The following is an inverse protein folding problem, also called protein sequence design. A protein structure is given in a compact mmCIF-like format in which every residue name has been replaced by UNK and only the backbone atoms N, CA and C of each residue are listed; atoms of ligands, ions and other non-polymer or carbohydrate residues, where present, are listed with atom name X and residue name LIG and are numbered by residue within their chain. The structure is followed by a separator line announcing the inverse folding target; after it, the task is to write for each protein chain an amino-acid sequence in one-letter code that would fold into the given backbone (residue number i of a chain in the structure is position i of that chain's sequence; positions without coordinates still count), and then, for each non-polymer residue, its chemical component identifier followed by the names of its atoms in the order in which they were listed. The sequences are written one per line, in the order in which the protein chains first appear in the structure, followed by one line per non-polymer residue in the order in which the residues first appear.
data_IF_097205319074
#
_entry.id   IF_097205319074
#
_cell.length_a   1.000
_cell.length_b   1.000
_cell.length_c   1.000
_cell.angle_alpha   90.00
_cell.angle_beta   90.00
_cell.angle_gamma   90.00
#
_symmetry.space_group_name_H-M   'P 1'
#
loop_
_entity.id
_entity.type
_entity.pdbx_description
1 polymer ?
#
# COMPACT_ATOMS: atom_id res chain seq x y z
N UNK A 1 53.67 -14.09 -67.41
CA UNK A 1 54.93 -13.68 -67.58
C UNK A 1 55.37 -12.83 -66.89
N UNK A 2 56.01 -13.20 -65.82
CA UNK A 2 56.14 -13.73 -64.71
C UNK A 2 56.31 -12.96 -63.44
N UNK A 3 56.99 -13.38 -62.28
CA UNK A 3 57.29 -13.95 -61.69
C UNK A 3 57.43 -13.15 -60.13
N UNK A 4 57.31 -14.46 -59.42
CA UNK A 4 58.45 -15.04 -58.60
C UNK A 4 58.90 -14.14 -57.58
N UNK A 5 58.72 -14.97 -55.87
CA UNK A 5 59.62 -15.29 -55.22
C UNK A 5 59.76 -14.30 -54.27
N UNK A 6 59.28 -15.56 -52.76
CA UNK A 6 60.08 -15.76 -51.66
C UNK A 6 60.78 -14.78 -51.04
N UNK A 7 61.13 -14.82 -49.51
CA UNK A 7 61.13 -16.53 -48.88
C UNK A 7 61.17 -15.88 -47.19
N UNK A 8 60.83 -16.45 -46.63
CA UNK A 8 60.83 -16.94 -44.74
C UNK A 8 61.88 -16.14 -43.92
N UNK A 9 61.41 -14.99 -43.25
CA UNK A 9 61.42 -16.26 -41.98
C UNK A 9 60.63 -16.14 -40.84
N UNK A 10 60.46 -17.09 -40.10
CA UNK A 10 59.85 -17.38 -38.60
C UNK A 10 60.67 -16.61 -37.53
N UNK A 11 59.72 -15.61 -36.57
CA UNK A 11 60.12 -16.15 -35.63
C UNK A 11 59.39 -16.15 -34.10
N UNK A 12 58.72 -17.29 -33.55
CA UNK A 12 57.75 -17.52 -32.28
C UNK A 12 58.28 -15.76 -31.47
N UNK A 13 57.13 -15.23 -30.60
CA UNK A 13 57.31 -16.21 -28.91
C UNK A 13 55.87 -15.25 -28.51
N UNK A 14 55.09 -16.21 -27.81
CA UNK A 14 54.86 -15.81 -26.91
C UNK A 14 53.15 -14.78 -26.77
N UNK A 15 52.25 -15.28 -26.47
CA UNK A 15 51.40 -15.39 -25.54
C UNK A 15 51.43 -14.38 -24.22
N UNK A 16 50.16 -13.60 -24.67
CA UNK A 16 49.41 -13.00 -23.22
C UNK A 16 47.36 -13.25 -23.46
N UNK A 17 47.42 -14.61 -23.27
CA UNK A 17 45.59 -14.45 -22.91
C UNK A 17 45.39 -13.70 -22.38
N UNK A 18 44.91 -12.25 -22.25
CA UNK A 18 43.75 -11.09 -21.56
C UNK A 18 42.03 -11.71 -21.74
N UNK A 19 42.59 -13.03 -20.64
CA UNK A 19 40.59 -13.56 -20.40
C UNK A 19 40.28 -12.31 -19.74
N UNK A 20 39.44 -11.90 -20.50
CA UNK A 20 38.11 -10.36 -19.90
C UNK A 20 37.62 -11.67 -19.39
N UNK A 21 37.19 -12.04 -17.96
CA UNK A 21 36.64 -12.27 -17.07
C UNK A 21 35.45 -11.09 -17.07
N UNK A 22 34.35 -11.12 -17.95
CA UNK A 22 33.01 -10.71 -17.81
C UNK A 22 32.21 -10.98 -16.48
N UNK A 23 32.68 -10.28 -15.69
CA UNK A 23 32.09 -10.58 -14.04
C UNK A 23 30.16 -10.12 -14.49
N UNK A 24 29.26 -11.03 -14.76
CA UNK A 24 28.43 -10.30 -14.65
C UNK A 24 27.42 -10.43 -13.01
N UNK A 25 27.17 -9.23 -12.98
CA UNK A 25 27.10 -8.84 -11.56
C UNK A 25 25.43 -9.09 -11.87
N UNK A 26 25.41 -10.68 -11.33
CA UNK A 26 23.69 -10.62 -11.16
C UNK A 26 24.15 -10.08 -9.78
N UNK A 27 22.91 -8.99 -9.20
CA UNK A 27 22.71 -8.57 -8.31
C UNK A 27 21.47 -9.63 -7.86
N UNK A 28 21.98 -10.07 -6.50
CA UNK A 28 20.77 -11.03 -6.09
C UNK A 28 19.38 -10.01 -6.35
N UNK A 29 18.53 -10.66 -7.41
CA UNK A 29 17.17 -10.42 -7.58
C UNK A 29 16.68 -10.87 -5.51
N UNK A 30 16.25 -9.97 -5.01
CA UNK A 30 15.67 -9.91 -3.64
C UNK A 30 13.96 -10.64 -3.92
N UNK A 31 14.30 -11.75 -3.94
CA UNK A 31 13.03 -12.44 -3.63
C UNK A 31 12.13 -12.03 -2.36
N UNK A 32 10.95 -11.51 -3.15
CA UNK A 32 10.52 -10.40 -2.27
C UNK A 32 10.15 -11.45 -0.87
N UNK A 33 10.78 -11.56 0.20
CA UNK A 33 10.70 -12.54 1.22
C UNK A 33 8.81 -12.07 1.81
N UNK A 34 8.11 -13.16 1.96
CA UNK A 34 6.55 -12.80 2.31
C UNK A 34 6.45 -11.76 3.84
N UNK A 35 7.65 -11.17 4.19
CA UNK A 35 7.51 -10.15 4.88
C UNK A 35 7.61 -8.42 4.85
N UNK A 36 8.10 -8.11 3.62
CA UNK A 36 8.29 -7.05 2.83
C UNK A 36 6.73 -6.38 2.52
N UNK A 37 7.22 -4.58 2.00
CA UNK A 37 6.18 -4.30 2.06
C UNK A 37 4.95 -4.24 0.87
N UNK A 38 5.23 -5.08 -0.22
CA UNK A 38 5.01 -5.70 -1.21
C UNK A 38 3.88 -6.38 -0.48
N UNK A 39 4.29 -7.44 -0.07
CA UNK A 39 3.78 -8.76 0.80
C UNK A 39 2.95 -8.50 1.61
N UNK A 40 2.62 -7.60 2.54
CA UNK A 40 1.41 -6.65 2.69
C UNK A 40 0.66 -6.28 1.89
N UNK A 41 0.92 -5.52 1.14
CA UNK A 41 -0.44 -5.23 -0.18
C UNK A 41 -0.97 -5.99 -0.90
N UNK A 42 -0.31 -7.30 -0.91
CA UNK A 42 -0.58 -8.50 -1.64
C UNK A 42 -1.04 -9.08 -1.19
N UNK A 43 -1.43 -9.49 0.39
CA UNK A 43 -2.30 -10.14 1.54
C UNK A 43 -3.98 -8.84 1.69
N UNK A 44 -3.48 -7.91 1.41
CA UNK A 44 -4.49 -7.04 1.77
C UNK A 44 -4.96 -7.14 0.57
N UNK A 45 -5.04 -6.97 -0.71
CA UNK A 45 -5.14 -7.19 -2.01
C UNK A 45 -6.15 -8.25 -2.47
N UNK A 46 -5.88 -9.47 -2.11
CA UNK A 46 -6.19 -11.10 -1.67
C UNK A 46 -7.70 -11.19 -0.70
N UNK A 47 -7.69 -10.67 -0.04
CA UNK A 47 -9.08 -10.51 0.92
C UNK A 47 -9.51 -9.64 0.29
N UNK A 48 -9.35 -8.26 0.03
CA UNK A 48 -10.18 -7.53 -0.94
C UNK A 48 -10.79 -8.38 -1.74
N UNK A 49 -10.28 -8.86 -2.60
CA UNK A 49 -10.54 -9.29 -3.81
C UNK A 49 -11.68 -10.88 -3.35
N UNK A 50 -11.63 -11.08 -2.53
CA UNK A 50 -12.06 -12.46 -1.32
C UNK A 50 -13.82 -11.63 -1.25
N UNK A 51 -13.65 -10.71 -0.19
CA UNK A 51 -14.43 -9.74 0.17
C UNK A 51 -15.82 -9.53 -0.95
N UNK A 52 -14.80 -8.87 -2.15
CA UNK A 52 -15.92 -8.76 -3.57
C UNK A 52 -16.10 -10.12 -4.45
N UNK A 53 -16.00 -11.22 -4.27
CA UNK A 53 -16.55 -12.29 -4.70
C UNK A 53 -17.38 -12.86 -4.19
N UNK A 54 -17.26 -12.59 -2.63
CA UNK A 54 -18.45 -13.23 -2.46
C UNK A 54 -19.47 -12.54 -0.97
N UNK A 55 -18.99 -11.14 -1.71
CA UNK A 55 -20.09 -10.07 -1.58
C UNK A 55 -21.09 -9.82 -1.47
N UNK A 56 -22.00 -10.75 -1.81
CA UNK A 56 -23.38 -10.83 -1.56
C UNK A 56 -23.92 -11.83 -0.78
N UNK A 57 -22.81 -12.89 -0.50
CA UNK A 57 -23.02 -14.39 0.45
C UNK A 57 -23.09 -13.31 1.93
N UNK A 58 -21.79 -12.79 2.07
CA UNK A 58 -21.45 -12.09 2.96
C UNK A 58 -22.42 -10.99 3.99
N UNK A 59 -22.99 -10.55 2.76
CA UNK A 59 -23.68 -9.00 3.41
C UNK A 59 -22.69 -7.97 3.50
N UNK A 60 -23.13 -7.27 4.14
CA UNK A 60 -22.04 -6.11 4.96
C UNK A 60 -21.24 -6.52 5.87
N UNK A 61 -22.42 -6.79 6.89
CA UNK A 61 -21.72 -7.79 8.23
C UNK A 61 -20.27 -8.65 7.95
N UNK A 62 -20.69 -9.53 7.36
CA UNK A 62 -19.81 -10.46 6.71
C UNK A 62 -18.46 -10.12 5.75
N UNK A 63 -18.58 -8.82 5.18
CA UNK A 63 -17.21 -8.35 4.50
C UNK A 63 -16.62 -7.17 5.86
N UNK A 64 -17.69 -6.95 6.14
CA UNK A 64 -16.64 -6.33 7.69
C UNK A 64 -16.17 -7.46 8.17
N UNK A 65 -16.42 -8.35 9.01
CA UNK A 65 -16.09 -9.44 9.88
C UNK A 65 -14.41 -9.76 9.19
N UNK A 66 -15.05 -10.24 7.95
CA UNK A 66 -13.54 -10.80 7.23
C UNK A 66 -12.72 -9.38 6.78
N UNK A 67 -12.68 -8.20 6.63
CA UNK A 67 -11.81 -7.06 6.90
C UNK A 67 -10.59 -6.63 7.59
N UNK A 68 -12.05 -6.65 8.81
CA UNK A 68 -11.36 -6.15 9.96
C UNK A 68 -9.95 -6.75 10.55
N UNK A 69 -10.08 -7.94 10.50
CA UNK A 69 -8.25 -8.44 11.14
C UNK A 69 -7.55 -8.08 9.70
N UNK A 70 -7.22 -8.08 8.75
CA UNK A 70 -6.94 -7.34 8.05
C UNK A 70 -5.88 -6.17 7.81
N UNK A 71 -6.56 -5.30 8.05
CA UNK A 71 -6.72 -3.96 7.87
C UNK A 71 -6.17 -3.74 9.61
N UNK A 72 -6.65 -3.93 10.29
CA UNK A 72 -6.06 -3.54 11.55
C UNK A 72 -4.75 -4.06 12.00
N UNK A 73 -4.44 -5.03 11.16
CA UNK A 73 -2.93 -5.75 10.71
C UNK A 73 -2.11 -4.99 9.58
N UNK A 74 -2.51 -4.64 8.89
CA UNK A 74 -2.06 -4.49 7.82
C UNK A 74 -1.84 -2.54 7.77
N UNK A 75 -2.49 -1.94 8.73
CA UNK A 75 -2.40 -0.33 8.92
C UNK A 75 -1.81 0.24 9.91
N UNK A 76 -1.08 1.39 9.70
CA UNK A 76 -0.59 1.91 11.06
C UNK A 76 -2.06 2.83 11.76
N UNK A 77 -2.94 2.42 11.94
CA UNK A 77 -3.83 3.39 12.73
C UNK A 77 -3.73 4.30 13.81
N UNK A 78 -3.24 3.95 14.72
CA UNK A 78 -2.35 5.02 15.92
C UNK A 78 -1.48 6.32 15.14
N UNK A 79 -0.53 5.72 14.34
CA UNK A 79 0.11 7.17 12.97
C UNK A 79 -0.85 7.74 12.47
N UNK A 80 -1.79 6.94 11.84
CA UNK A 80 -2.40 7.58 10.95
C UNK A 80 -3.74 9.04 11.51
N UNK A 81 -3.93 8.29 12.82
CA UNK A 81 -5.08 9.19 13.46
C UNK A 81 -4.25 10.54 14.05
N UNK A 82 -2.92 10.00 14.42
CA UNK A 82 -2.40 11.17 15.00
C UNK A 82 -1.83 11.93 13.60
N UNK A 83 -1.79 11.97 12.84
CA UNK A 83 -1.66 12.72 11.30
C UNK A 83 -3.00 13.31 11.31
N UNK A 84 -4.13 12.63 11.37
CA UNK A 84 -5.14 13.26 10.97
C UNK A 84 -5.90 14.13 12.22
N UNK A 85 -6.10 13.72 13.15
CA UNK A 85 -6.07 14.59 14.47
C UNK A 85 -5.46 16.07 14.50
N UNK A 86 -3.68 15.99 13.93
CA UNK A 86 -2.68 17.14 13.87
C UNK A 86 -2.06 17.60 15.16
N UNK A 87 -2.41 18.87 15.53
CA UNK A 87 -2.20 19.44 16.46
C UNK A 87 -2.85 18.93 17.55
N UNK A 88 -4.29 19.11 17.70
CA UNK A 88 -5.38 18.61 18.79
C UNK A 88 -4.59 17.55 19.78
N UNK A 89 -4.25 16.67 19.00
CA UNK A 89 -3.41 15.24 19.23
C UNK A 89 -2.36 15.50 20.71
N UNK A 90 -1.81 16.55 21.03
CA UNK A 90 -1.09 16.61 22.35
C UNK A 90 -2.35 16.94 23.24
N UNK A 91 -2.97 17.27 23.33
CA UNK A 91 -4.02 17.85 23.96
C UNK A 91 -4.66 16.98 24.25
N UNK A 92 -4.72 15.68 23.54
CA UNK A 92 -5.52 14.25 24.58
C UNK A 92 -5.01 13.78 25.29
N UNK A 93 -6.31 13.08 26.25
CA UNK A 93 -5.48 12.18 27.53
C UNK A 93 -5.27 10.96 26.44
N UNK A 94 -4.76 10.20 27.23
CA UNK A 94 -4.40 8.59 26.88
C UNK A 94 -5.58 7.75 26.29
N UNK A 95 -6.31 7.83 27.60
CA UNK A 95 -7.99 7.63 27.24
C UNK A 95 -8.70 7.82 25.34
N UNK A 96 -8.94 9.15 25.55
CA UNK A 96 -9.17 9.66 24.50
C UNK A 96 -8.57 9.29 22.98
N UNK A 97 -6.73 9.35 22.86
CA UNK A 97 -6.61 8.78 21.92
C UNK A 97 -6.61 7.53 21.65
N UNK A 98 -6.63 6.56 23.04
CA UNK A 98 -7.58 5.05 21.91
C UNK A 98 -8.27 5.60 21.79
N UNK A 99 -9.61 5.91 22.34
CA UNK A 99 -11.04 6.23 21.72
C UNK A 99 -11.01 6.62 19.96
N UNK A 100 -9.82 7.54 19.90
CA UNK A 100 -9.99 8.32 18.66
C UNK A 100 -9.54 7.17 17.93
N UNK A 101 -8.45 6.55 17.99
CA UNK A 101 -7.49 5.32 17.33
C UNK A 101 -8.66 4.32 17.19
N UNK A 102 -9.35 4.25 17.88
CA UNK A 102 -10.54 2.76 17.53
C UNK A 102 -11.53 3.48 16.62
N UNK A 103 -12.10 4.39 16.74
CA UNK A 103 -13.04 4.86 16.10
C UNK A 103 -12.72 5.54 14.35
N UNK A 104 -11.54 5.68 14.22
CA UNK A 104 -10.75 5.95 13.29
C UNK A 104 -10.40 4.64 12.62
N UNK A 105 -9.87 3.44 13.59
CA UNK A 105 -9.83 2.35 12.55
C UNK A 105 -11.17 1.80 12.01
N UNK A 106 -12.49 1.81 13.04
CA UNK A 106 -13.81 1.17 12.27
C UNK A 106 -14.09 1.92 11.55
N UNK A 107 -14.29 3.29 11.31
CA UNK A 107 -14.77 4.00 10.07
C UNK A 107 -13.82 3.87 8.59
N UNK A 108 -12.56 3.12 9.34
CA UNK A 108 -11.66 2.59 7.90
C UNK A 108 -12.08 1.19 7.78
N UNK A 109 -12.42 0.59 8.25
CA UNK A 109 -12.68 -0.72 8.39
C UNK A 109 -14.34 -0.51 7.34
N UNK A 110 -15.44 -0.27 8.20
CA UNK A 110 -16.93 -0.02 7.52
C UNK A 110 -16.51 0.59 6.12
N UNK A 111 -15.48 1.56 5.79
CA UNK A 111 -15.15 2.44 4.17
C UNK A 111 -15.32 1.50 3.47
N UNK A 112 -14.23 0.37 3.71
CA UNK A 112 -13.84 -0.64 3.01
C UNK A 112 -14.74 -1.76 2.64
N UNK A 113 -15.60 -2.60 3.80
CA UNK A 113 -16.35 -2.99 3.73
C UNK A 113 -17.41 -2.58 2.54
N UNK A 114 -18.19 -1.08 3.11
CA UNK A 114 -19.23 -0.74 2.08
C UNK A 114 -18.78 -0.44 0.59
N UNK A 115 -17.01 -0.55 0.44
CA UNK A 115 -16.67 0.15 -0.94
C UNK A 115 -16.28 -0.78 -1.81
N UNK A 116 -16.39 -2.02 -1.41
CA UNK A 116 -15.58 -3.62 -2.18
C UNK A 116 -16.99 -4.41 -1.71
N UNK A 117 -18.23 -4.09 -2.08
CA UNK A 117 -19.28 -4.94 -2.06
C UNK A 117 -19.64 -5.58 -3.09
N UNK A 118 -19.16 -5.37 -4.44
CA UNK A 118 -19.59 -6.68 -5.61
C UNK A 118 -18.20 -6.90 -6.22
N UNK A 119 -18.43 -7.59 -7.24
CA UNK A 119 -17.45 -8.61 -8.21
C UNK A 119 -17.83 -8.97 -9.30
N UNK A 120 -17.33 -7.63 -10.15
CA UNK A 120 -17.62 -7.81 -11.86
C UNK A 120 -16.52 -8.53 -12.80
N UNK A 121 -15.55 -9.56 -12.14
CA UNK A 121 -14.37 -9.53 -12.72
C UNK A 121 -12.97 -8.86 -12.50
N UNK A 122 -13.18 -7.90 -11.48
CA UNK A 122 -12.19 -7.42 -10.88
C UNK A 122 -10.71 -8.23 -10.69
N UNK A 123 -9.35 -7.40 -10.78
CA UNK A 123 -7.92 -8.23 -10.56
C UNK A 123 -7.22 -6.75 -9.39
N UNK A 124 -6.76 -7.57 -8.61
CA UNK A 124 -5.91 -7.16 -8.16
C UNK A 124 -4.64 -7.19 -8.62
N UNK A 125 -3.37 -6.30 -8.86
CA UNK A 125 -2.08 -6.18 -9.74
C UNK A 125 -1.50 -5.46 -8.39
N UNK A 126 -0.25 -5.53 -8.20
CA UNK A 126 0.80 -4.74 -7.49
C UNK A 126 1.76 -4.85 -8.52
N UNK A 127 2.35 -3.62 -9.21
CA UNK A 127 2.48 -3.23 -10.62
C UNK A 127 4.17 -3.03 -9.88
N UNK A 128 4.64 -2.26 -8.79
CA UNK A 128 5.70 -1.55 -8.57
C UNK A 128 6.31 -1.21 -7.39
N UNK A 129 6.63 -1.30 -6.94
CA UNK A 129 7.50 -0.36 -5.81
C UNK A 129 8.67 0.36 -5.68
N UNK A 130 8.36 1.69 -5.05
CA UNK A 130 9.66 2.37 -5.25
C UNK A 130 10.07 3.14 -3.30
N UNK A 131 10.67 4.17 -3.70
CA UNK A 131 11.10 4.67 -2.09
C UNK A 131 10.19 5.90 -2.51
N UNK A 132 9.50 6.24 -0.90
CA UNK A 132 8.69 7.04 -0.67
C UNK A 132 9.49 8.43 0.29
N UNK A 133 8.85 9.51 0.77
CA UNK A 133 9.37 10.30 1.48
C UNK A 133 10.00 9.83 2.78
N UNK A 134 10.89 10.25 3.49
CA UNK A 134 10.90 9.70 5.42
C UNK A 134 10.78 8.34 5.45
N UNK A 135 11.84 7.86 4.39
CA UNK A 135 12.12 6.10 4.75
C UNK A 135 10.93 5.17 4.57
N UNK A 136 9.77 5.96 4.08
CA UNK A 136 8.21 4.93 3.16
C UNK A 136 8.61 4.57 2.25
N UNK A 137 7.81 3.32 1.52
CA UNK A 137 7.84 2.57 0.79
C UNK A 137 6.21 3.17 0.25
N UNK A 138 6.35 3.16 -1.28
CA UNK A 138 5.48 3.31 -2.29
C UNK A 138 5.52 1.90 -2.70
N UNK A 139 4.28 1.52 -2.48
CA UNK A 139 3.97 0.20 -3.30
C UNK A 139 3.10 0.31 -4.09
N UNK A 140 2.97 0.41 -5.49
CA UNK A 140 1.96 0.83 -6.76
C UNK A 140 1.30 -0.56 -7.15
N UNK A 141 0.07 -0.27 -6.89
CA UNK A 141 -1.38 -1.22 -6.85
C UNK A 141 -2.22 -0.93 -7.93
N UNK A 142 -3.12 -1.80 -8.49
CA UNK A 142 -4.15 -1.28 -9.48
C UNK A 142 -5.46 -1.96 -9.46
N UNK A 143 -6.67 -1.59 -9.29
CA UNK A 143 -7.56 -2.40 -9.81
C UNK A 143 -8.14 -2.26 -11.23
N UNK A 144 -7.84 -3.61 -12.17
CA UNK A 144 -8.04 -4.05 -13.41
C UNK A 144 -9.03 -4.37 -13.56
N UNK A 145 -9.84 -3.74 -13.55
CA UNK A 145 -11.91 -4.12 -14.37
C UNK A 145 -12.09 -4.42 -16.00
N UNK A 146 -12.95 -5.02 -16.08
CA UNK A 146 -13.32 -5.96 -17.45
C UNK A 146 -13.56 -4.79 -18.38
N UNK A 147 -14.30 -3.70 -18.36
CA UNK A 147 -14.79 -2.92 -18.92
C UNK A 147 -14.11 -1.22 -19.05
N UNK A 148 -13.37 -1.13 -18.14
CA UNK A 148 -12.92 0.34 -18.16
C UNK A 148 -11.44 0.14 -17.84
N UNK A 149 -10.56 0.94 -17.48
CA UNK A 149 -9.65 1.25 -17.21
C UNK A 149 -9.01 1.10 -16.25
N UNK A 150 -7.68 0.97 -15.94
CA UNK A 150 -7.23 0.49 -14.21
C UNK A 150 -7.45 1.88 -13.50
N UNK A 151 -7.75 1.23 -12.19
CA UNK A 151 -7.77 2.41 -11.10
C UNK A 151 -6.60 2.40 -10.39
N UNK A 152 -5.75 3.22 -10.09
CA UNK A 152 -5.32 3.01 -9.00
C UNK A 152 -5.00 3.54 -7.53
N UNK A 153 -4.34 2.18 -7.03
CA UNK A 153 -4.66 2.37 -5.90
C UNK A 153 -3.08 2.35 -5.15
N UNK A 154 -2.39 3.11 -4.88
CA UNK A 154 -1.16 3.04 -4.21
C UNK A 154 -1.28 3.13 -2.91
N UNK A 155 0.17 2.00 -2.10
CA UNK A 155 0.08 1.94 -0.81
C UNK A 155 1.16 2.94 -0.21
N UNK A 156 1.57 3.52 0.80
CA UNK A 156 2.09 4.45 1.66
C UNK A 156 2.55 3.29 2.85
N UNK A 157 3.74 3.06 2.86
CA UNK A 157 4.11 1.79 3.44
C UNK A 157 4.90 2.22 4.84
N UNK A 158 5.48 2.14 5.87
CA UNK A 158 6.51 2.38 6.98
C UNK A 158 6.69 1.39 7.19
N UNK A 159 8.34 0.65 7.83
CA UNK A 159 8.95 -0.27 8.72
C UNK A 159 8.53 0.15 10.28
N UNK A 160 7.78 -0.97 10.49
CA UNK A 160 7.67 -0.61 12.61
C UNK A 160 8.45 -1.35 13.00
N UNK A 161 8.49 -2.19 14.36
CA UNK A 161 8.35 -3.23 15.01
C UNK A 161 8.12 -4.34 14.99
N UNK A 162 6.82 -4.09 14.47
CA UNK A 162 6.10 -5.33 14.25
C UNK A 162 5.79 -5.44 12.54
N UNK A 163 7.08 -4.89 11.79
CA UNK A 163 6.66 -5.03 10.53
C UNK A 163 6.54 -3.89 9.55
N UNK A 164 6.29 -4.00 8.32
CA UNK A 164 5.33 -3.35 7.47
C UNK A 164 4.11 -2.88 7.68
N UNK A 165 3.82 -1.36 7.69
CA UNK A 165 2.57 -1.10 7.79
C UNK A 165 2.40 0.19 6.82
N UNK A 166 1.19 -0.08 6.60
CA UNK A 166 0.14 1.19 5.78
C UNK A 166 0.07 2.19 6.54
N UNK A 167 0.70 3.72 5.91
CA UNK A 167 0.38 4.76 6.35
C UNK A 167 -0.53 5.65 5.47
N UNK A 168 -0.30 5.18 4.42
CA UNK A 168 -1.78 6.19 3.38
C UNK A 168 -2.09 5.63 2.41
N UNK A 169 -3.11 6.14 1.70
CA UNK A 169 -3.63 5.44 0.57
C UNK A 169 -3.50 6.45 -0.62
N UNK A 170 -3.28 6.58 -1.69
CA UNK A 170 -2.89 7.59 -2.61
C UNK A 170 -4.04 6.70 -3.83
N UNK A 171 -5.23 7.64 -3.83
CA UNK A 171 -5.87 6.94 -4.88
C UNK A 171 -5.73 8.13 -6.30
N UNK A 172 -5.70 7.29 -7.40
CA UNK A 172 -5.05 7.24 -8.86
C UNK A 172 -3.70 8.11 -8.89
N UNK A 173 -2.55 7.50 -7.30
CA UNK A 173 -1.41 8.19 -7.75
C UNK A 173 -1.46 9.49 -7.10
N UNK A 174 -2.53 10.44 -6.98
CA UNK A 174 -2.31 12.20 -6.21
C UNK A 174 -2.93 12.15 -5.62
N UNK A 175 -4.29 11.62 -4.97
CA UNK A 175 -5.33 11.88 -3.65
C UNK A 175 -4.87 11.02 -2.43
N UNK A 176 -4.25 11.55 -1.87
CA UNK A 176 -3.96 11.19 -0.39
C UNK A 176 -4.93 10.87 0.63
N UNK A 177 -5.56 9.81 0.89
CA UNK A 177 -6.88 9.62 2.13
C UNK A 177 -6.32 10.40 3.13
N UNK A 178 -5.29 10.23 3.58
CA UNK A 178 -5.14 10.49 4.86
C UNK A 178 -5.12 11.96 5.00
N UNK A 179 -4.28 12.82 4.09
CA UNK A 179 -4.30 14.20 3.79
C UNK A 179 -5.74 14.84 3.49
N UNK A 180 -6.99 14.09 3.19
CA UNK A 180 -8.20 14.19 2.90
C UNK A 180 -8.81 14.20 4.26
N UNK A 181 -8.72 12.81 4.85
CA UNK A 181 -9.01 12.78 6.28
C UNK A 181 -8.57 13.83 7.28
N UNK A 182 -7.77 14.49 7.07
CA UNK A 182 -6.61 15.22 8.22
C UNK A 182 -7.64 17.10 7.54
N UNK A 183 -7.60 17.31 6.82
CA UNK A 183 -8.75 18.19 6.17
C UNK A 183 -9.66 18.40 6.89
N UNK A 184 -10.90 17.03 7.04
CA UNK A 184 -12.01 17.14 7.59
C UNK A 184 -12.23 16.86 9.14
N UNK A 185 -11.03 16.17 9.80
CA UNK A 185 -10.80 16.59 10.94
C UNK A 185 -10.89 17.91 11.65
N UNK A 186 -9.93 18.80 10.82
CA UNK A 186 -9.18 20.00 11.56
C UNK A 186 -10.59 20.61 11.15
N UNK A 187 -11.12 20.80 10.06
CA UNK A 187 -12.50 21.09 10.28
C UNK A 187 -13.61 21.05 11.09
N UNK A 188 -13.88 19.89 11.96
CA UNK A 188 -14.49 19.24 12.95
C UNK A 188 -14.34 19.72 14.22
N UNK A 189 -12.60 19.39 14.51
CA UNK A 189 -12.57 19.59 15.39
C UNK A 189 -12.30 21.57 15.67
N UNK A 190 -12.57 22.06 15.05
CA UNK A 190 -12.18 23.37 15.11
C UNK A 190 -13.70 24.48 15.36
N UNK A 191 -15.16 23.57 14.87
CA UNK A 191 -16.15 24.33 15.26
C UNK A 191 -16.79 23.66 16.47
N UNK A 192 -16.26 22.47 16.97
CA UNK A 192 -16.77 21.44 17.93
C UNK A 192 -16.05 20.70 18.86
N UNK A 193 -14.58 20.57 18.66
CA UNK A 193 -13.72 20.32 19.59
C UNK A 193 -13.86 18.64 19.28
N UNK A 194 -13.32 17.61 20.15
CA UNK A 194 -13.35 16.22 20.27
C UNK A 194 -14.48 15.83 20.49
N UNK A 195 -15.44 15.99 21.15
CA UNK A 195 -16.98 15.73 21.40
C UNK A 195 -17.68 15.41 19.63
N UNK A 196 -17.37 16.45 18.89
CA UNK A 196 -17.96 16.90 17.70
C UNK A 196 -17.26 15.72 16.64
N UNK A 197 -16.10 15.46 16.93
CA UNK A 197 -15.24 14.55 16.23
C UNK A 197 -15.52 13.36 16.05
N UNK A 198 -15.62 13.10 17.46
CA UNK A 198 -16.39 11.80 17.81
C UNK A 198 -17.50 11.17 17.35
N UNK A 199 -18.80 12.03 17.14
CA UNK A 199 -19.77 12.03 16.94
C UNK A 199 -19.56 11.99 15.43
N UNK A 200 -19.14 12.29 15.12
CA UNK A 200 -19.09 12.83 13.50
C UNK A 200 -18.47 11.38 12.72
N UNK A 201 -17.67 10.71 13.34
CA UNK A 201 -17.04 9.45 13.21
C UNK A 201 -18.19 8.21 13.27
N UNK A 202 -18.79 8.07 14.54
CA UNK A 202 -19.57 7.38 14.65
C UNK A 202 -20.92 7.20 14.23
N UNK A 203 -21.08 8.61 13.24
CA UNK A 203 -22.46 8.64 12.52
C UNK A 203 -22.25 7.89 11.48
N UNK A 204 -20.77 8.45 11.16
CA UNK A 204 -20.27 7.95 9.41
C UNK A 204 -19.65 6.43 9.46
N UNK A 205 -19.67 5.44 10.33
CA UNK A 205 -19.90 3.96 10.73
C UNK A 205 -21.22 3.92 10.79
N UNK A 206 -22.47 4.77 11.25
CA UNK A 206 -23.73 3.73 11.32
C UNK A 206 -23.95 4.56 9.98
N UNK A 207 -23.65 5.24 8.81
CA UNK A 207 -24.22 5.35 7.61
C UNK A 207 -23.83 4.56 6.73
N UNK A 208 -22.29 3.83 6.91
CA UNK A 208 -21.73 2.99 6.14
C UNK A 208 -22.16 1.20 6.48
N UNK A 209 -22.75 1.32 7.54
CA UNK A 209 -23.12 -0.07 7.81
C UNK A 209 -25.39 0.00 7.41
N UNK A 210 -25.23 1.08 7.47
CA UNK A 210 -26.68 0.79 7.25
C UNK A 210 -27.03 0.95 5.67
N UNK A 211 -26.04 1.38 5.12
CA UNK A 211 -26.86 1.44 3.39
C UNK A 211 -25.97 0.03 2.76
N UNK A 212 -25.84 -1.27 3.32
CA UNK A 212 -25.21 -2.59 2.69
C UNK A 212 -25.96 -3.15 2.95
#
# INVERSE_FOLDING_TARGET
MPGTHHIWSRLSKRLCGALVAALLLNGPATAADGTGAWAVVEGLNATLLESMRNAQALGYAGRHQLLAPVLRQSFDFPFMTRIAVGRAWTDLSAAQRAQIVDLFAEMSIASFAARFDGFAGERFEVVDQRPGPRDAVVVESQIVRPTDGPVGLHYVLRESEDGWRIIDVLLDAKYSELARQRSEFTAVLKSGGLPDLIATLEHKIQELSGNG
#
